data_IF_484495456541
#
_entry.id   IF_484495456541
#
_cell.length_a   1.000
_cell.length_b   1.000
_cell.length_c   1.000
_cell.angle_alpha   90.00
_cell.angle_beta   90.00
_cell.angle_gamma   90.00
#
_symmetry.space_group_name_H-M   'P 1'
#
loop_
_entity.id
_entity.type
_entity.pdbx_description
1 polymer ?
#
# COMPACT_ATOMS: atom_id res chain seq x y z
N UNK A 1 -43.93 -28.23 32.28
CA UNK A 1 -42.94 -27.29 32.52
C UNK A 1 -42.23 -27.03 31.19
N UNK A 2 -42.63 -25.98 30.61
CA UNK A 2 -41.03 -26.02 29.17
C UNK A 2 -40.37 -24.51 29.84
N UNK A 3 -39.05 -24.40 30.15
CA UNK A 3 -38.65 -23.25 30.52
C UNK A 3 -38.34 -22.26 29.84
N UNK A 4 -38.33 -20.93 30.15
CA UNK A 4 -38.59 -19.68 29.95
C UNK A 4 -37.17 -19.79 28.86
N UNK A 5 -36.86 -18.76 27.77
CA UNK A 5 -35.73 -18.58 26.94
C UNK A 5 -35.71 -17.37 27.32
N UNK A 6 -34.33 -16.98 28.41
CA UNK A 6 -33.41 -15.76 28.50
C UNK A 6 -33.66 -15.14 27.40
N UNK A 7 -33.70 -13.89 27.25
CA UNK A 7 -33.23 -12.95 25.92
C UNK A 7 -31.90 -12.09 25.68
N UNK A 8 -31.59 -13.06 24.84
CA UNK A 8 -30.53 -12.61 24.32
C UNK A 8 -30.68 -10.88 24.49
N UNK A 9 -29.11 -9.86 25.19
CA UNK A 9 -29.23 -9.06 25.33
C UNK A 9 -27.70 -8.63 23.78
N UNK A 10 -28.84 -8.03 23.15
CA UNK A 10 -27.75 -7.06 22.02
C UNK A 10 -26.55 -6.30 23.00
N UNK A 11 -25.10 -7.50 22.77
CA UNK A 11 -24.13 -6.52 22.93
C UNK A 11 -23.52 -5.75 21.89
N UNK A 12 -23.92 -4.28 22.82
CA UNK A 12 -23.37 -3.28 21.94
C UNK A 12 -21.85 -3.04 22.17
N UNK A 13 -21.35 -3.79 20.77
CA UNK A 13 -19.61 -3.87 20.87
C UNK A 13 -19.16 -2.28 20.79
N UNK A 14 -18.38 -1.67 22.04
CA UNK A 14 -17.78 -0.68 22.18
C UNK A 14 -16.77 -0.89 21.67
N UNK A 15 -16.69 -0.12 20.25
CA UNK A 15 -15.75 0.00 19.42
C UNK A 15 -14.76 0.91 20.50
N UNK A 16 -13.81 0.46 20.92
CA UNK A 16 -12.61 1.23 21.51
C UNK A 16 -12.60 2.44 20.65
N UNK A 17 -12.87 4.09 20.96
CA UNK A 17 -12.60 5.23 20.09
C UNK A 17 -11.04 5.18 19.72
N UNK A 18 -10.47 4.65 18.85
CA UNK A 18 -9.21 5.01 17.84
C UNK A 18 -9.29 6.57 17.21
N UNK A 19 -8.86 7.28 18.33
CA UNK A 19 -8.68 8.65 17.83
C UNK A 19 -7.43 8.84 16.85
N UNK A 20 -8.24 7.75 15.76
CA UNK A 20 -7.28 8.24 14.18
C UNK A 20 -7.25 9.56 13.51
N UNK A 21 -8.28 10.11 13.75
CA UNK A 21 -8.79 11.65 13.55
C UNK A 21 -7.66 12.46 12.87
N UNK A 22 -7.83 13.57 12.27
CA UNK A 22 -7.10 14.84 12.25
C UNK A 22 -7.47 16.01 12.44
N UNK A 23 -8.89 15.87 13.25
CA UNK A 23 -9.32 16.72 13.73
C UNK A 23 -9.59 17.87 12.86
N UNK A 24 -8.95 19.12 13.40
CA UNK A 24 -9.26 20.78 12.56
C UNK A 24 -7.29 20.73 11.75
N UNK A 25 -6.47 19.53 11.84
CA UNK A 25 -5.20 20.13 11.30
C UNK A 25 -5.25 18.61 10.55
N UNK A 26 -4.54 18.44 9.68
CA UNK A 26 -4.04 17.14 8.60
C UNK A 26 -2.37 17.17 8.45
N UNK A 27 -1.75 16.91 9.88
CA UNK A 27 -0.59 16.43 10.22
C UNK A 27 0.26 16.06 9.28
N UNK A 28 -0.30 14.58 8.83
CA UNK A 28 0.91 13.70 8.07
C UNK A 28 0.25 13.07 6.81
N UNK A 29 1.10 12.74 5.63
CA UNK A 29 0.39 12.48 4.40
C UNK A 29 -0.97 11.73 4.56
N UNK A 30 -0.83 10.39 5.66
CA UNK A 30 -2.19 9.59 6.06
C UNK A 30 -3.10 10.48 6.44
N UNK A 31 -2.85 11.78 7.06
CA UNK A 31 -3.83 12.03 8.03
C UNK A 31 -2.58 12.19 9.25
N UNK A 32 -2.92 10.95 9.69
CA UNK A 32 -2.32 10.39 11.03
C UNK A 32 -1.22 9.88 10.87
N UNK A 33 -0.54 9.11 11.79
CA UNK A 33 0.74 8.40 11.26
C UNK A 33 0.59 6.89 11.21
N UNK A 34 -1.15 6.92 11.51
CA UNK A 34 -1.40 5.46 11.54
C UNK A 34 -2.53 5.17 10.57
N UNK A 35 -2.03 6.61 8.95
CA UNK A 35 -2.70 6.30 7.79
C UNK A 35 -4.11 6.30 7.79
N UNK A 36 -4.79 6.65 8.52
CA UNK A 36 -6.46 6.23 7.99
C UNK A 36 -7.42 7.23 7.11
N UNK A 37 -6.66 8.28 7.02
CA UNK A 37 -7.30 9.53 6.00
C UNK A 37 -7.89 10.08 6.22
N UNK A 38 -8.87 9.77 7.60
CA UNK A 38 -9.84 10.00 8.41
C UNK A 38 -9.77 11.22 9.16
N UNK A 39 -11.23 12.24 8.77
CA UNK A 39 -11.23 13.28 9.99
C UNK A 39 -12.35 13.63 10.35
N UNK A 40 -12.16 13.90 11.60
CA UNK A 40 -13.82 13.65 12.52
C UNK A 40 -14.72 15.08 12.46
N UNK A 41 -13.70 15.96 11.69
CA UNK A 41 -14.95 16.65 11.37
C UNK A 41 -16.40 16.76 10.39
N UNK A 42 -17.19 17.10 10.84
CA UNK A 42 -18.85 16.78 10.65
C UNK A 42 -19.80 18.00 9.75
N UNK A 43 -18.72 19.04 9.64
CA UNK A 43 -19.47 20.42 9.65
C UNK A 43 -20.65 20.07 8.53
N UNK A 44 -19.48 19.77 7.15
CA UNK A 44 -19.92 19.28 6.12
C UNK A 44 -20.20 17.69 6.09
N UNK A 45 -21.80 17.41 5.87
CA UNK A 45 -22.33 15.95 6.16
C UNK A 45 -23.06 16.10 4.88
N UNK A 46 -23.67 14.76 4.77
CA UNK A 46 -24.76 14.19 3.75
C UNK A 46 -25.98 15.22 3.43
N UNK A 47 -25.90 15.79 4.18
CA UNK A 47 -27.71 16.81 4.58
C UNK A 47 -27.15 17.96 4.12
N UNK A 48 -25.73 18.67 3.68
CA UNK A 48 -25.30 19.75 3.27
C UNK A 48 -24.56 20.36 2.16
N UNK A 49 -23.59 18.71 1.94
CA UNK A 49 -22.41 18.91 0.75
C UNK A 49 -23.11 19.55 -0.67
N UNK A 50 -24.31 19.31 -1.26
CA UNK A 50 -24.93 19.87 -1.96
C UNK A 50 -25.10 21.44 -1.99
N UNK A 51 -24.57 22.17 -0.83
CA UNK A 51 -24.29 23.39 -0.79
C UNK A 51 -23.00 23.86 -1.35
N UNK A 52 -21.88 22.94 -0.93
CA UNK A 52 -20.30 23.36 -0.94
C UNK A 52 -19.96 23.88 -2.54
N UNK A 53 -19.13 25.22 -1.74
CA UNK A 53 -19.01 26.40 -2.73
C UNK A 53 -16.98 26.29 -2.55
N UNK A 54 -16.13 26.64 -3.86
CA UNK A 54 -15.10 27.01 -3.51
C UNK A 54 -15.19 28.57 -2.71
N UNK A 55 -13.93 28.02 -1.40
CA UNK A 55 -13.64 29.22 -0.61
C UNK A 55 -12.50 29.98 -1.69
N UNK A 56 -11.63 29.25 -2.21
CA UNK A 56 -10.43 30.00 -2.97
C UNK A 56 -9.86 29.16 -3.74
N UNK A 57 -8.77 29.79 -4.68
CA UNK A 57 -7.91 28.50 -5.43
C UNK A 57 -6.38 29.59 -5.32
N UNK A 58 -5.44 28.37 -5.31
CA UNK A 58 -4.32 28.73 -5.56
C UNK A 58 -3.31 27.83 -6.42
N UNK A 59 -2.43 28.74 -7.11
CA UNK A 59 -2.05 27.98 -8.58
C UNK A 59 -0.26 28.41 -8.12
N UNK A 60 0.17 27.21 -7.83
CA UNK A 60 1.49 26.77 -8.20
C UNK A 60 2.52 26.94 -9.01
N UNK A 61 1.92 27.63 -10.76
CA UNK A 61 2.70 27.81 -11.40
C UNK A 61 2.77 26.97 -12.60
N UNK A 62 3.66 25.99 -12.20
CA UNK A 62 4.38 24.80 -12.73
C UNK A 62 3.74 23.75 -12.93
N UNK A 63 2.76 22.67 -13.31
CA UNK A 63 2.10 21.54 -13.50
C UNK A 63 2.42 20.00 -14.10
N UNK A 64 3.50 20.41 -14.83
CA UNK A 64 4.22 19.13 -15.49
C UNK A 64 3.95 18.07 -14.58
N UNK A 65 3.91 16.95 -15.49
CA UNK A 65 3.02 15.52 -14.59
C UNK A 65 2.03 15.38 -13.65
N UNK A 66 1.27 16.59 -13.38
CA UNK A 66 0.25 16.63 -12.51
C UNK A 66 0.85 16.48 -11.20
N UNK A 67 -0.85 16.96 -10.48
CA UNK A 67 -0.81 16.23 -8.94
C UNK A 67 -0.99 15.17 -7.99
N UNK A 68 0.06 14.68 -7.39
CA UNK A 68 -0.07 13.21 -6.57
C UNK A 68 -0.07 14.60 -5.00
N UNK A 69 0.03 15.26 -4.86
CA UNK A 69 0.54 16.07 -3.27
C UNK A 69 -1.11 15.57 -2.69
N UNK A 70 -0.92 15.60 -1.25
CA UNK A 70 -1.48 15.75 -0.26
C UNK A 70 -1.26 17.05 0.90
N UNK A 71 -1.73 18.03 -0.07
CA UNK A 71 -1.62 18.97 1.55
C UNK A 71 -1.39 18.84 3.10
N UNK A 72 -0.36 19.38 3.81
CA UNK A 72 -0.70 19.01 5.37
C UNK A 72 -1.09 20.38 5.70
N UNK A 73 -1.58 20.53 6.71
CA UNK A 73 -2.37 21.35 7.45
C UNK A 73 -1.59 21.03 8.91
N UNK A 74 -1.21 22.52 9.44
CA UNK A 74 -0.83 22.30 10.71
C UNK A 74 -0.74 23.82 11.57
N UNK A 75 -1.50 24.14 12.26
CA UNK A 75 -1.94 25.32 12.80
C UNK A 75 -2.17 26.28 11.72
N UNK A 76 -3.23 26.31 11.28
CA UNK A 76 -3.63 27.03 9.85
C UNK A 76 -2.88 27.34 9.02
N UNK A 77 -2.14 27.04 9.11
CA UNK A 77 -0.69 26.84 7.67
C UNK A 77 -0.87 25.65 7.04
N UNK A 78 -1.40 26.03 5.60
CA UNK A 78 -1.40 24.52 4.26
C UNK A 78 0.02 24.44 3.86
N UNK A 79 0.94 23.43 3.82
CA UNK A 79 2.01 23.30 3.28
C UNK A 79 1.64 22.21 1.91
N UNK A 80 2.25 22.72 0.40
CA UNK A 80 1.72 22.45 -0.69
C UNK A 80 3.16 22.31 -1.12
N UNK A 81 3.12 20.86 -1.81
CA UNK A 81 4.66 20.72 -2.43
C UNK A 81 3.95 20.69 -4.18
N UNK A 82 4.40 21.03 -5.06
CA UNK A 82 4.55 21.06 -6.40
C UNK A 82 5.51 20.52 -7.62
N UNK A 83 4.69 19.94 -8.80
CA UNK A 83 5.74 19.77 -9.40
C UNK A 83 7.65 20.42 -9.27
N UNK A 84 8.21 19.78 -10.18
CA UNK A 84 9.64 20.50 -10.11
C UNK A 84 10.02 20.94 -8.81
N UNK A 85 9.72 19.78 -7.44
CA UNK A 85 10.13 19.84 -6.11
C UNK A 85 10.08 21.56 -5.47
N UNK A 86 8.77 22.25 -5.55
CA UNK A 86 7.90 23.69 -5.48
C UNK A 86 7.59 22.85 -4.16
N UNK A 87 7.70 24.11 -2.98
CA UNK A 87 7.18 24.06 -1.81
C UNK A 87 6.50 25.74 -1.46
N UNK A 88 5.08 25.59 -1.35
CA UNK A 88 4.75 26.40 -0.89
C UNK A 88 4.25 26.35 0.94
N UNK A 89 4.27 27.58 1.42
CA UNK A 89 3.56 27.42 2.73
C UNK A 89 2.31 28.82 2.19
N UNK A 90 0.81 28.23 2.69
CA UNK A 90 -0.69 29.38 2.53
C UNK A 90 -1.19 29.36 4.09
N UNK A 91 -1.66 30.82 4.34
CA UNK A 91 -2.47 30.53 5.28
C UNK A 91 -3.77 29.65 4.56
N UNK A 92 -4.05 28.66 5.59
CA UNK A 92 -5.49 27.80 5.01
C UNK A 92 -6.82 28.81 4.87
N UNK A 93 -6.71 29.28 5.93
CA UNK A 93 -8.47 30.39 5.37
C UNK A 93 -8.46 31.25 4.12
N UNK A 94 -7.43 31.87 4.38
CA UNK A 94 -7.66 32.92 3.51
C UNK A 94 -7.14 32.33 2.09
N UNK A 95 -6.29 31.50 1.74
CA UNK A 95 -5.71 31.22 0.60
C UNK A 95 -4.11 31.89 -0.09
N UNK A 96 -3.85 33.06 0.88
CA UNK A 96 -2.74 33.68 0.82
C UNK A 96 -1.24 33.21 0.88
N UNK A 97 -0.32 33.33 0.25
CA UNK A 97 0.48 32.47 0.18
C UNK A 97 1.76 33.52 1.40
N UNK A 98 2.31 32.22 2.45
CA UNK A 98 3.28 32.91 2.91
C UNK A 98 4.41 33.18 2.52
N UNK A 99 4.90 31.40 2.43
CA UNK A 99 6.33 31.74 1.77
C UNK A 99 6.29 30.68 0.38
N UNK A 100 7.14 30.81 -0.23
CA UNK A 100 7.59 29.48 -1.48
C UNK A 100 9.27 29.55 -1.47
N UNK A 101 9.39 28.30 -1.77
CA UNK A 101 10.75 27.69 -2.00
C UNK A 101 10.69 26.60 -3.00
N UNK A 102 11.35 27.24 -4.26
CA UNK A 102 11.78 26.75 -5.46
C UNK A 102 13.21 26.47 -5.66
N UNK A 103 13.16 24.77 -5.56
CA UNK A 103 14.55 23.98 -5.66
C UNK A 103 15.24 24.01 -6.90
N UNK A 104 16.24 24.32 -6.51
CA UNK A 104 17.18 24.71 -8.15
C UNK A 104 17.87 22.86 -8.33
N UNK A 105 16.84 22.76 -9.30
CA UNK A 105 17.48 21.37 -10.35
C UNK A 105 18.44 21.20 -10.99
N UNK A 106 19.37 20.44 -11.15
CA UNK A 106 20.07 20.58 -12.12
C UNK A 106 19.75 20.58 -13.44
N UNK A 107 20.66 21.33 -13.60
CA UNK A 107 19.95 21.36 -15.56
C UNK A 107 19.87 20.36 -16.12
N UNK A 108 20.95 19.17 -16.37
CA UNK A 108 20.85 17.93 -17.15
C UNK A 108 20.04 17.19 -16.17
N UNK A 109 18.88 17.18 -15.82
CA UNK A 109 18.44 15.80 -14.83
C UNK A 109 17.63 15.21 -16.11
N UNK A 110 17.76 14.09 -15.70
CA UNK A 110 17.63 12.84 -16.21
C UNK A 110 16.19 12.40 -15.54
N UNK A 111 15.27 12.86 -16.25
CA UNK A 111 13.96 12.82 -15.50
C UNK A 111 13.62 11.18 -16.16
N UNK A 112 13.66 10.12 -15.36
CA UNK A 112 13.38 8.97 -15.14
C UNK A 112 11.72 8.60 -14.69
N UNK A 113 11.48 9.36 -13.66
CA UNK A 113 10.13 9.58 -13.20
C UNK A 113 10.14 10.71 -13.34
N UNK A 114 8.14 11.28 -14.35
CA UNK A 114 7.71 12.38 -14.03
C UNK A 114 7.80 13.09 -13.05
N UNK A 115 8.26 14.83 -12.84
CA UNK A 115 8.91 15.20 -11.85
C UNK A 115 7.17 15.23 -10.49
N UNK A 116 7.04 14.24 -10.20
CA UNK A 116 5.99 14.20 -9.17
C UNK A 116 6.45 14.10 -7.73
N UNK A 117 5.74 14.70 -7.04
CA UNK A 117 5.65 14.52 -5.64
C UNK A 117 4.25 14.07 -5.20
N UNK A 118 4.52 13.23 -3.91
CA UNK A 118 2.83 12.99 -2.80
C UNK A 118 2.69 14.23 -1.67
N UNK A 119 4.06 14.46 -1.06
CA UNK A 119 4.07 14.89 -0.31
C UNK A 119 5.39 15.99 0.77
N UNK A 120 4.70 16.68 1.27
CA UNK A 120 6.22 16.79 2.51
C UNK A 120 5.84 16.49 4.02
N UNK A 121 6.69 16.39 4.71
CA UNK A 121 6.61 15.89 6.06
C UNK A 121 6.61 17.78 7.19
N UNK A 122 5.78 17.94 8.23
CA UNK A 122 5.89 19.16 8.75
C UNK A 122 5.75 18.81 10.32
N UNK A 123 7.23 19.62 11.04
CA UNK A 123 6.76 19.46 12.81
C UNK A 123 8.42 19.44 13.18
N UNK A 124 8.16 20.00 14.13
CA UNK A 124 9.74 20.38 14.63
C UNK A 124 10.27 21.51 14.31
N UNK A 125 9.50 22.73 13.90
CA UNK A 125 9.67 23.98 13.29
C UNK A 125 10.29 23.59 11.39
N UNK A 126 10.14 22.58 11.16
CA UNK A 126 10.60 22.13 9.84
C UNK A 126 9.60 21.67 8.75
N UNK A 127 10.25 21.73 7.77
CA UNK A 127 9.30 21.04 5.82
C UNK A 127 10.08 20.17 5.89
N UNK A 128 9.46 19.43 5.62
CA UNK A 128 11.18 18.22 4.93
C UNK A 128 10.29 17.49 3.33
N UNK A 129 10.89 17.63 2.50
CA UNK A 129 10.73 16.85 1.15
C UNK A 129 11.86 15.95 0.23
N UNK A 130 11.34 15.57 -0.52
CA UNK A 130 12.44 15.11 -1.24
C UNK A 130 12.63 15.59 -2.59
N UNK A 131 13.48 15.24 -3.79
CA UNK A 131 13.99 15.88 -5.05
C UNK A 131 14.41 14.91 -5.87
N UNK A 132 13.82 15.31 -7.07
CA UNK A 132 13.74 14.57 -8.15
C UNK A 132 15.21 14.19 -8.34
N UNK A 133 16.65 14.76 -8.00
CA UNK A 133 18.02 14.47 -7.96
C UNK A 133 18.36 13.93 -6.57
N UNK A 134 17.36 13.23 -5.88
CA UNK A 134 17.38 12.33 -4.77
C UNK A 134 18.05 12.68 -3.35
N UNK A 135 17.62 14.41 -3.09
CA UNK A 135 18.01 14.95 -1.89
C UNK A 135 16.92 14.65 -1.12
N UNK A 136 17.32 15.02 0.07
CA UNK A 136 16.37 15.38 1.14
C UNK A 136 16.32 16.63 1.36
N UNK A 137 15.53 17.66 1.56
CA UNK A 137 15.78 19.00 1.93
C UNK A 137 14.62 19.30 3.01
N UNK A 138 15.48 20.34 4.20
CA UNK A 138 14.80 20.68 5.35
C UNK A 138 14.52 22.27 5.34
N UNK A 139 13.60 22.21 5.19
CA UNK A 139 13.58 24.17 5.70
C UNK A 139 12.34 24.60 6.91
N UNK A 140 13.11 25.46 7.11
CA UNK A 140 12.67 26.53 8.36
C UNK A 140 10.62 26.61 7.82
N UNK A 141 10.53 25.85 9.05
CA UNK A 141 8.68 26.19 8.76
C UNK A 141 7.97 27.75 8.84
N UNK A 142 9.15 28.23 9.47
CA UNK A 142 8.33 29.60 9.60
C UNK A 142 8.91 30.55 8.28
N UNK A 143 9.76 30.29 7.24
CA UNK A 143 10.76 31.44 6.45
C UNK A 143 10.60 30.41 5.45
N UNK A 144 10.59 29.55 4.99
CA UNK A 144 11.03 28.38 3.81
C UNK A 144 12.17 28.17 3.62
N UNK A 145 13.20 28.53 4.71
CA UNK A 145 14.83 28.99 4.51
C UNK A 145 15.31 27.50 4.41
N UNK A 146 16.55 27.09 3.64
CA UNK A 146 16.96 25.90 3.63
C UNK A 146 17.88 25.77 5.14
N UNK A 147 17.61 24.67 5.70
CA UNK A 147 18.35 24.63 6.81
C UNK A 147 19.17 23.68 6.82
N UNK A 148 18.61 22.46 5.94
CA UNK A 148 19.80 21.43 5.31
C UNK A 148 19.49 20.67 3.83
N UNK A 149 19.92 20.31 3.53
CA UNK A 149 20.08 19.40 2.32
C UNK A 149 21.21 17.85 2.46
N UNK A 150 20.73 17.28 1.72
CA UNK A 150 21.60 15.77 2.19
C UNK A 150 21.25 14.48 0.65
N UNK A 151 22.07 14.41 -0.56
CA UNK A 151 21.86 13.87 -1.37
C UNK A 151 22.29 12.43 -0.83
N UNK A 152 21.16 11.61 -0.94
CA UNK A 152 20.59 10.36 -0.45
C UNK A 152 21.23 8.74 -1.34
N UNK A 153 21.38 8.96 -2.58
CA UNK A 153 22.49 8.46 -3.28
C UNK A 153 22.17 9.24 -5.04
N UNK A 154 23.50 8.85 -5.53
CA UNK A 154 23.63 9.33 -6.91
C UNK A 154 22.96 8.88 -7.95
N UNK A 155 21.81 10.00 -8.61
CA UNK A 155 20.56 9.62 -9.39
C UNK A 155 21.22 9.06 -10.53
N UNK A 156 22.32 9.56 -10.87
CA UNK A 156 22.92 8.68 -12.39
C UNK A 156 23.57 7.27 -12.25
N UNK A 157 23.41 6.70 -11.35
CA UNK A 157 23.99 5.25 -10.52
C UNK A 157 22.81 5.02 -10.64
N UNK A 158 21.60 5.16 -9.52
CA UNK A 158 21.01 4.78 -9.09
C UNK A 158 19.52 4.82 -10.16
N UNK A 159 19.31 5.73 -11.17
CA UNK A 159 18.27 6.11 -11.93
C UNK A 159 16.79 6.35 -11.24
N UNK A 160 17.00 6.93 -10.05
CA UNK A 160 15.80 6.96 -9.05
C UNK A 160 16.06 8.71 -8.33
N UNK A 161 14.83 8.52 -7.54
CA UNK A 161 14.39 10.26 -7.08
C UNK A 161 13.76 9.73 -5.86
N UNK A 162 13.35 10.36 -5.14
CA UNK A 162 12.01 11.17 -4.43
C UNK A 162 11.08 11.46 -4.65
N UNK A 163 9.89 10.61 -4.89
CA UNK A 163 8.35 11.10 -5.13
C UNK A 163 7.47 10.45 -3.74
N UNK A 164 7.95 9.88 -2.68
CA UNK A 164 7.07 10.08 -1.58
C UNK A 164 6.82 11.21 -0.70
N UNK A 165 5.86 11.20 0.13
CA UNK A 165 6.47 12.07 1.32
C UNK A 165 7.54 11.67 2.24
N UNK A 166 7.91 12.52 2.60
CA UNK A 166 9.34 12.15 3.79
C UNK A 166 7.81 11.69 4.80
N UNK A 167 8.26 10.53 5.98
CA UNK A 167 7.60 10.22 7.13
C UNK A 167 8.32 10.93 8.50
N UNK A 168 7.89 11.86 9.27
CA UNK A 168 8.28 12.17 10.54
C UNK A 168 7.83 11.37 11.85
N UNK A 169 8.75 11.00 12.46
CA UNK A 169 8.32 10.50 13.84
C UNK A 169 9.98 10.70 14.70
N UNK A 170 9.30 10.55 15.93
CA UNK A 170 10.13 11.31 16.96
C UNK A 170 11.45 12.44 16.60
N UNK A 171 12.57 12.30 16.57
CA UNK A 171 13.67 13.00 16.33
C UNK A 171 14.17 12.60 14.93
N UNK A 172 13.34 12.16 13.80
CA UNK A 172 14.10 10.97 12.73
C UNK A 172 12.85 11.45 11.39
N UNK A 173 13.39 11.66 10.44
CA UNK A 173 13.13 11.98 9.09
C UNK A 173 13.13 10.42 8.18
N UNK A 174 12.20 9.99 7.32
CA UNK A 174 12.81 8.77 6.70
C UNK A 174 11.97 9.10 5.02
N UNK A 175 12.77 8.55 4.85
CA UNK A 175 12.53 9.12 3.01
C UNK A 175 12.87 7.69 2.27
N UNK A 176 11.79 6.98 1.37
CA UNK A 176 12.43 5.85 0.52
C UNK A 176 12.15 6.24 -0.96
N UNK A 177 12.55 5.46 -1.58
CA UNK A 177 13.14 5.69 -3.27
C UNK A 177 12.30 5.24 -4.60
N UNK A 178 12.40 5.90 -5.33
CA UNK A 178 11.98 5.27 -6.76
C UNK A 178 12.60 4.03 -6.80
N UNK A 179 12.38 3.58 -8.45
CA UNK A 179 13.48 2.83 -9.34
C UNK A 179 12.92 1.10 -8.98
N UNK A 180 12.03 0.95 -8.87
CA UNK A 180 11.47 -0.67 -8.87
C UNK A 180 12.25 -1.39 -9.70
N UNK A 181 11.90 -0.71 -11.08
CA UNK A 181 12.45 -1.64 -12.68
C UNK A 181 13.82 -0.79 -12.46
N UNK A 182 14.60 0.25 -11.84
CA UNK A 182 15.90 0.15 -12.29
C UNK A 182 16.94 -0.75 -11.50
N UNK A 183 18.07 -0.64 -12.09
CA UNK A 183 19.06 -1.09 -11.91
C UNK A 183 19.96 -1.19 -10.54
N UNK A 184 18.82 -0.59 -9.50
CA UNK A 184 20.04 -0.68 -8.23
C UNK A 184 18.89 -1.50 -7.05
N UNK A 185 19.24 -1.40 -5.59
CA UNK A 185 19.24 -1.82 -4.59
C UNK A 185 18.12 -0.73 -3.90
N UNK A 186 17.02 -1.00 -3.78
CA UNK A 186 15.75 -0.30 -2.84
C UNK A 186 16.52 0.16 -1.39
N UNK A 187 15.80 1.03 -1.03
CA UNK A 187 16.31 1.66 0.37
C UNK A 187 15.29 2.27 1.24
N UNK A 188 15.37 2.67 2.40
CA UNK A 188 14.50 3.49 3.52
C UNK A 188 16.11 3.88 4.40
N UNK A 189 15.92 5.59 4.42
CA UNK A 189 17.29 5.83 4.88
C UNK A 189 16.59 6.73 5.76
N UNK A 190 16.77 7.22 7.11
CA UNK A 190 16.22 7.78 8.06
C UNK A 190 17.36 8.68 8.51
N UNK A 191 16.91 10.04 8.80
CA UNK A 191 17.90 11.08 9.37
C UNK A 191 17.71 11.99 10.26
N UNK A 192 18.70 12.24 10.95
CA UNK A 192 18.41 13.40 12.32
C UNK A 192 17.74 14.39 11.56
N UNK A 193 16.46 14.71 12.01
CA UNK A 193 15.38 15.93 11.82
C UNK A 193 16.48 17.33 11.82
N UNK A 194 17.33 17.51 12.79
CA UNK A 194 18.44 18.61 13.32
C UNK A 194 19.18 18.90 12.18
N UNK A 195 20.02 17.92 11.97
CA UNK A 195 21.00 18.05 10.86
C UNK A 195 21.29 17.54 9.91
N UNK A 196 20.17 16.69 9.84
CA UNK A 196 20.29 15.90 8.13
C UNK A 196 21.23 14.37 8.01
N UNK A 197 21.92 13.99 9.60
CA UNK A 197 22.97 13.55 9.66
C UNK A 197 21.97 11.66 9.36
N UNK A 198 22.82 11.04 8.79
CA UNK A 198 22.00 9.57 8.33
C UNK A 198 22.07 9.06 9.99
N UNK A 199 20.84 8.43 10.11
CA UNK A 199 20.57 7.80 11.20
C UNK A 199 20.89 6.07 11.03
N UNK A 200 20.17 6.08 10.28
CA UNK A 200 20.16 4.87 10.02
C UNK A 200 19.51 4.20 8.72
N UNK A 201 20.30 3.25 7.06
CA UNK A 201 19.62 3.09 5.98
C UNK A 201 18.83 1.47 6.37
N UNK A 202 17.82 1.11 5.50
CA UNK A 202 17.57 -0.55 5.74
C UNK A 202 17.22 -0.24 3.90
N UNK A 203 18.44 -1.50 3.57
CA UNK A 203 18.18 -2.22 1.84
C UNK A 203 17.29 -3.19 1.83
N UNK A 204 16.14 -2.92 1.15
CA UNK A 204 14.87 -3.57 1.12
C UNK A 204 15.47 -4.87 -0.14
N UNK A 205 16.82 -4.86 -1.10
CA UNK A 205 17.32 -5.99 -1.63
C UNK A 205 18.55 -6.10 -0.61
N UNK A 206 18.42 -7.34 -0.08
CA UNK A 206 19.56 -8.12 0.91
C UNK A 206 20.73 -8.52 -0.01
N UNK A 207 22.20 -7.93 0.37
CA UNK A 207 23.17 -8.24 0.09
C UNK A 207 24.25 -9.85 0.86
N UNK A 208 25.39 -9.97 0.42
CA UNK A 208 25.60 -10.81 0.98
C UNK A 208 25.74 -10.87 2.25
N UNK A 209 25.46 -11.79 3.51
CA UNK A 209 25.18 -11.66 4.96
C UNK A 209 24.33 -11.00 5.53
N UNK A 210 23.06 -10.44 4.23
CA UNK A 210 22.18 -10.28 5.28
C UNK A 210 21.51 -11.34 5.15
N UNK A 211 19.90 -11.44 5.78
CA UNK A 211 19.03 -12.14 6.02
C UNK A 211 18.43 -11.93 4.27
N UNK A 212 17.55 -13.18 3.79
CA UNK A 212 17.32 -13.07 2.46
C UNK A 212 17.82 -13.06 1.70
N UNK A 213 19.16 -12.86 1.42
CA UNK A 213 20.41 -12.88 0.31
C UNK A 213 20.15 -13.97 -0.24
N UNK A 214 19.58 -14.95 0.30
CA UNK A 214 19.39 -17.22 -0.33
C UNK A 214 18.30 -16.66 -1.05
N UNK A 215 17.50 -15.86 -1.10
CA UNK A 215 16.34 -16.13 -1.89
C UNK A 215 16.53 -15.17 -3.20
N UNK A 216 17.70 -14.49 -3.88
CA UNK A 216 18.36 -13.98 -5.07
C UNK A 216 18.99 -14.75 -5.96
N UNK A 217 19.49 -15.17 -7.14
CA UNK A 217 20.34 -15.79 -7.95
C UNK A 217 21.72 -14.82 -8.06
N UNK A 218 22.72 -16.00 -7.64
CA UNK A 218 24.24 -15.12 -7.99
C UNK A 218 24.21 -13.53 -7.84
N UNK A 219 24.21 -13.05 -9.01
CA UNK A 219 24.12 -11.22 -8.35
C UNK A 219 23.42 -10.39 -8.60
N UNK A 220 22.17 -11.05 -8.92
CA UNK A 220 20.66 -10.30 -9.36
C UNK A 220 20.15 -9.16 -8.06
N UNK A 221 21.15 -9.60 -6.78
CA UNK A 221 20.56 -8.48 -6.20
C UNK A 221 20.55 -7.39 -6.05
N UNK A 222 21.97 -7.38 -6.70
CA UNK A 222 22.95 -5.73 -6.83
C UNK A 222 21.76 -4.72 -7.92
N UNK A 223 20.89 -5.41 -8.51
CA UNK A 223 19.75 -4.60 -9.08
C UNK A 223 18.56 -5.20 -9.33
N UNK A 224 17.93 -5.64 -7.75
CA UNK A 224 17.03 -6.03 -7.28
C UNK A 224 15.37 -5.70 -7.74
N UNK A 225 15.62 -4.07 -7.75
CA UNK A 225 14.42 -2.98 -7.62
C UNK A 225 14.12 -2.89 -6.21
N UNK A 226 13.12 -3.26 -5.82
CA UNK A 226 12.34 -3.05 -4.07
C UNK A 226 12.47 -1.27 -4.24
N UNK A 227 11.58 -0.93 -4.53
CA UNK A 227 11.56 0.70 -4.58
C UNK A 227 10.36 0.73 -3.05
N UNK A 228 10.71 1.83 -2.46
CA UNK A 228 9.79 2.40 -1.50
C UNK A 228 8.98 3.87 -1.69
N UNK A 229 8.26 3.96 -2.68
CA UNK A 229 8.06 4.91 -2.95
C UNK A 229 6.83 5.69 -2.99
N UNK A 230 5.91 4.79 -1.95
CA UNK A 230 4.64 5.50 -1.19
C UNK A 230 5.37 5.50 0.73
N UNK A 231 4.60 6.54 1.13
CA UNK A 231 4.62 6.87 2.37
C UNK A 231 4.53 5.94 3.36
N UNK A 232 5.28 5.32 4.26
CA UNK A 232 4.83 4.25 5.33
C UNK A 232 4.12 4.63 6.37
N UNK A 233 3.76 3.84 7.95
CA UNK A 233 3.13 4.79 8.74
C UNK A 233 4.10 4.49 10.09
N UNK A 234 3.36 4.43 11.33
CA UNK A 234 4.56 4.36 12.46
C UNK A 234 3.45 4.42 13.31
N UNK A 235 4.11 2.78 14.57
CA UNK A 235 3.05 2.79 15.59
C UNK A 235 3.95 2.97 16.84
N UNK A 236 3.69 4.30 17.80
CA UNK A 236 4.59 4.92 18.53
C UNK A 236 4.82 3.83 20.13
N UNK A 237 3.64 3.03 20.21
CA UNK A 237 3.47 1.75 21.20
C UNK A 237 4.37 1.06 21.07
N UNK A 238 4.27 0.62 19.69
CA UNK A 238 5.54 -0.91 19.12
C UNK A 238 6.82 -0.05 19.06
N UNK A 239 6.97 1.13 18.64
CA UNK A 239 7.71 1.77 17.97
C UNK A 239 8.52 1.18 17.06
N UNK A 240 7.79 1.16 15.86
CA UNK A 240 7.62 0.28 14.59
C UNK A 240 7.58 1.38 13.54
N UNK A 241 8.30 1.22 12.41
CA UNK A 241 8.27 1.87 10.91
C UNK A 241 7.33 0.66 9.91
N UNK A 242 6.36 0.90 9.69
CA UNK A 242 5.68 -0.12 8.41
C UNK A 242 5.88 0.32 6.92
N UNK A 243 6.35 -0.22 6.30
CA UNK A 243 6.82 0.52 4.60
C UNK A 243 5.91 -0.82 3.79
N UNK A 244 5.50 -0.53 2.89
CA UNK A 244 5.32 -1.50 1.68
C UNK A 244 6.59 -1.24 0.91
N UNK A 245 6.86 -2.37 -0.02
CA UNK A 245 8.48 -2.43 -0.72
C UNK A 245 7.76 -3.03 -1.98
N UNK A 246 8.00 -2.55 -3.36
CA UNK A 246 7.57 -2.52 -4.43
C UNK A 246 8.23 -3.63 -5.18
N UNK A 247 8.04 -4.01 -6.61
CA UNK A 247 8.46 -5.14 -7.49
C UNK A 247 9.91 -5.63 -7.58
N UNK A 248 9.94 -6.26 -8.21
CA UNK A 248 11.73 -6.52 -7.78
C UNK A 248 11.84 -6.59 -9.71
N UNK A 249 13.28 -5.67 -9.93
CA UNK A 249 13.75 -5.45 -11.35
C UNK A 249 14.77 -7.01 -11.53
N UNK A 250 14.45 -7.82 -13.17
CA UNK A 250 13.67 -7.01 -13.99
C UNK A 250 12.14 -7.28 -13.61
N UNK A 251 11.34 -6.37 -13.74
CA UNK A 251 10.22 -6.61 -13.73
C UNK A 251 9.34 -7.87 -14.01
N UNK A 252 9.13 -8.10 -15.66
CA UNK A 252 8.67 -8.85 -15.93
C UNK A 252 9.58 -10.07 -16.58
N UNK A 253 10.76 -10.55 -16.34
CA UNK A 253 11.23 -11.36 -16.38
C UNK A 253 12.47 -11.44 -15.22
N UNK A 254 11.47 -12.81 -15.07
CA UNK A 254 11.94 -13.42 -13.75
C UNK A 254 13.37 -14.46 -14.00
N UNK A 255 13.57 -15.07 -15.01
CA UNK A 255 14.70 -16.17 -15.16
C UNK A 255 16.07 -15.87 -14.68
N UNK A 256 16.35 -14.45 -14.50
CA UNK A 256 17.68 -13.93 -14.57
C UNK A 256 17.86 -13.40 -13.26
N UNK A 257 16.57 -13.29 -11.99
CA UNK A 257 16.32 -13.52 -10.43
C UNK A 257 16.18 -14.59 -9.90
N UNK A 258 16.23 -15.66 -10.62
CA UNK A 258 15.13 -17.15 -9.47
C UNK A 258 15.45 -17.01 -8.16
N UNK A 259 14.71 -17.11 -7.55
CA UNK A 259 14.14 -17.11 -5.94
C UNK A 259 12.95 -16.25 -6.10
N UNK A 260 12.90 -16.55 -4.19
CA UNK A 260 11.34 -15.75 -4.11
C UNK A 260 11.81 -13.58 -3.88
N UNK A 261 13.04 -13.71 -4.53
CA UNK A 261 13.02 -12.33 -4.08
C UNK A 261 13.00 -11.02 -3.12
N UNK A 262 13.55 -11.62 -1.85
CA UNK A 262 13.11 -10.88 -0.69
C UNK A 262 13.83 -9.70 -0.55
N UNK A 263 13.30 -8.63 -0.45
CA UNK A 263 12.10 -8.45 0.54
C UNK A 263 11.13 -7.40 -0.58
N UNK A 264 11.43 -7.92 -1.97
CA UNK A 264 10.47 -7.18 -2.78
C UNK A 264 8.59 -7.58 -2.16
N UNK A 265 8.11 -6.91 -2.86
CA UNK A 265 6.49 -7.44 -2.56
C UNK A 265 6.14 -7.45 -1.16
N UNK A 266 6.52 -6.93 -0.53
CA UNK A 266 6.25 -7.06 1.16
C UNK A 266 6.10 -5.87 2.14
N UNK A 267 5.28 -5.94 3.14
CA UNK A 267 5.29 -5.19 4.05
C UNK A 267 6.64 -5.65 4.87
N UNK A 268 7.09 -4.78 4.95
CA UNK A 268 7.99 -4.79 6.57
C UNK A 268 7.84 -4.02 7.52
N UNK A 269 8.27 -4.11 9.03
CA UNK A 269 8.29 -3.78 9.62
C UNK A 269 10.08 -3.51 10.68
N UNK A 270 10.05 -1.98 10.85
CA UNK A 270 11.67 -1.85 11.41
C UNK A 270 11.50 -1.27 12.37
N UNK A 271 12.24 -1.53 13.26
CA UNK A 271 13.06 -0.80 14.64
C UNK A 271 13.02 0.74 14.11
N UNK A 272 12.26 1.39 14.90
CA UNK A 272 12.60 3.43 14.17
C UNK A 272 13.79 3.99 14.87
N UNK A 273 14.55 3.71 15.56
CA UNK A 273 15.34 3.49 16.32
C UNK A 273 16.36 3.33 16.02
N UNK A 274 16.85 2.00 14.97
CA UNK A 274 17.57 0.93 13.95
C UNK A 274 17.97 0.92 13.33
N UNK A 275 16.33 1.18 12.59
CA UNK A 275 16.11 0.38 11.18
C UNK A 275 16.63 -0.76 10.91
N UNK A 276 16.65 -1.61 12.10
CA UNK A 276 16.00 -3.44 11.94
C UNK A 276 15.02 -4.20 11.93
N UNK A 277 15.18 -4.85 10.70
CA UNK A 277 14.22 -5.65 10.53
C UNK A 277 13.71 -6.53 11.59
N UNK A 278 12.58 -6.32 12.08
CA UNK A 278 11.88 -6.92 13.04
C UNK A 278 10.78 -7.88 12.88
N UNK A 279 10.31 -7.99 11.59
CA UNK A 279 9.58 -8.95 10.63
C UNK A 279 8.80 -8.57 8.87
N UNK A 280 8.71 -9.58 8.31
CA UNK A 280 8.31 -9.19 7.28
C UNK A 280 7.02 -10.39 6.99
N UNK A 281 6.19 -9.41 5.72
CA UNK A 281 5.35 -10.35 5.14
C UNK A 281 5.48 -10.30 3.88
N UNK A 282 5.86 -11.34 3.08
CA UNK A 282 5.89 -11.10 1.30
C UNK A 282 4.40 -11.75 0.97
N UNK A 283 3.83 -11.10 0.01
CA UNK A 283 2.61 -10.89 -0.71
C UNK A 283 2.71 -11.61 -2.07
N UNK A 284 3.56 -11.09 -2.60
CA UNK A 284 3.96 -12.18 -4.42
C UNK A 284 5.18 -11.99 -3.97
N UNK A 285 5.58 -13.44 -3.78
CA UNK A 285 6.76 -14.24 -3.89
C UNK A 285 7.35 -14.11 -5.63
N UNK A 286 8.62 -13.96 -6.09
CA UNK A 286 8.43 -14.03 -7.22
C UNK A 286 8.18 -13.22 -8.12
N UNK A 287 7.48 -12.16 -8.35
CA UNK A 287 6.98 -11.28 -8.88
C UNK A 287 6.61 -10.96 -10.22
N UNK A 288 6.45 -11.35 -10.90
CA UNK A 288 6.51 -10.95 -12.68
C UNK A 288 5.78 -10.26 -13.49
N UNK A 289 4.84 -9.82 -12.45
CA UNK A 289 3.63 -9.06 -12.89
C UNK A 289 3.61 -7.40 -12.42
N UNK A 290 4.75 -6.56 -12.17
CA UNK A 290 4.64 -5.49 -11.72
C UNK A 290 3.62 -5.19 -10.33
N UNK A 291 3.09 -6.20 -9.50
CA UNK A 291 2.41 -6.10 -8.65
C UNK A 291 3.15 -5.37 -7.35
N UNK A 292 3.55 -4.40 -7.11
CA UNK A 292 4.12 -3.64 -6.15
C UNK A 292 3.06 -3.72 -4.58
N UNK A 293 3.59 -3.96 -3.73
CA UNK A 293 3.12 -3.75 -2.28
C UNK A 293 3.35 -2.39 -1.94
N UNK A 294 4.32 -1.53 -2.78
CA UNK A 294 4.28 -0.06 -2.07
C UNK A 294 3.38 0.48 -1.15
N UNK A 295 2.17 0.33 -1.82
CA UNK A 295 1.38 1.18 -0.54
C UNK A 295 1.40 1.12 0.37
N UNK A 296 0.33 1.91 1.18
CA UNK A 296 0.09 2.19 2.74
C UNK A 296 0.20 1.41 3.32
N UNK A 297 0.73 1.44 4.94
CA UNK A 297 0.08 0.21 5.79
C UNK A 297 -0.70 0.75 6.74
N UNK A 298 -2.17 0.82 6.83
CA UNK A 298 -3.17 1.15 7.21
C UNK A 298 -3.23 0.37 8.68
N UNK A 299 -3.14 1.37 10.04
CA UNK A 299 -2.77 0.65 11.37
C UNK A 299 -3.91 0.94 12.43
N UNK A 300 -4.68 -0.09 12.79
CA UNK A 300 -5.83 -0.40 13.43
C UNK A 300 -5.95 -1.08 14.39
N UNK A 301 -6.99 -0.87 15.32
CA UNK A 301 -7.12 -2.06 16.27
C UNK A 301 -8.41 -2.53 15.99
N UNK A 302 -8.56 -3.75 15.90
CA UNK A 302 -9.74 -4.57 16.18
C UNK A 302 -9.50 -5.87 17.03
N UNK A 303 -10.78 -6.73 17.14
CA UNK A 303 -10.93 -8.25 18.17
C UNK A 303 -10.69 -8.89 16.96
N UNK A 304 -9.76 -9.93 17.47
CA UNK A 304 -9.75 -11.27 16.81
C UNK A 304 -10.32 -12.37 17.80
N UNK A 305 -10.67 -13.14 17.13
CA UNK A 305 -10.87 -13.92 17.99
C UNK A 305 -11.66 -13.70 19.27
N UNK A 306 -12.05 -12.51 19.50
CA UNK A 306 -12.44 -12.04 20.36
C UNK A 306 -11.71 -11.59 21.76
N UNK A 307 -10.69 -11.19 20.98
CA UNK A 307 -9.01 -10.33 21.76
C UNK A 307 -9.03 -9.17 20.92
N UNK A 308 -8.60 -8.37 21.62
CA UNK A 308 -7.68 -7.00 21.17
C UNK A 308 -6.95 -7.49 20.56
N UNK A 309 -6.20 -6.46 19.17
CA UNK A 309 -5.29 -7.27 18.24
C UNK A 309 -4.67 -5.47 17.68
N UNK A 310 -3.42 -5.00 17.54
CA UNK A 310 -2.62 -4.28 16.89
C UNK A 310 -2.76 -4.82 15.06
N UNK A 311 -3.42 -4.40 14.44
CA UNK A 311 -3.40 -5.13 12.71
C UNK A 311 -2.85 -3.61 11.62
N UNK A 312 -2.40 -4.22 11.17
CA UNK A 312 -2.05 -3.77 9.91
C UNK A 312 -2.90 -4.28 8.75
N UNK A 313 -3.09 -3.25 7.76
CA UNK A 313 -3.80 -3.70 6.53
C UNK A 313 -3.06 -2.92 5.25
N UNK A 314 -2.60 -3.64 4.28
CA UNK A 314 -1.90 -3.36 2.80
C UNK A 314 -2.62 -3.65 2.04
N UNK A 315 -2.86 -3.17 0.92
CA UNK A 315 -3.31 -3.29 -0.12
C UNK A 315 -2.28 -3.27 -1.53
N UNK A 316 -2.86 -4.28 -2.57
CA UNK A 316 -1.32 -4.26 -3.51
C UNK A 316 -1.73 -4.00 -5.31
N UNK A 317 -0.90 -3.89 -6.21
CA UNK A 317 -1.35 -3.72 -7.31
C UNK A 317 -2.00 -5.41 -7.66
N UNK A 318 -2.01 -6.11 -7.24
CA UNK A 318 -2.70 -7.74 -7.38
C UNK A 318 -4.32 -7.46 -7.15
N UNK A 319 -4.49 -6.93 -6.65
CA UNK A 319 -6.14 -6.80 -5.72
C UNK A 319 -6.37 -7.04 -5.05
N UNK A 320 -5.32 -7.45 -3.94
CA UNK A 320 -5.67 -8.40 -2.20
C UNK A 320 -5.54 -7.25 -1.52
N UNK A 321 -6.61 -7.28 -0.04
CA UNK A 321 -6.45 -6.56 0.85
C UNK A 321 -5.88 -7.92 1.85
N UNK A 322 -4.23 -7.80 2.83
CA UNK A 322 -3.68 -8.28 3.62
C UNK A 322 -3.95 -7.24 4.60
N UNK A 323 -4.49 -8.49 5.82
CA UNK A 323 -4.62 -8.00 7.31
C UNK A 323 -3.34 -8.85 7.62
N UNK A 324 -2.53 -7.88 8.63
CA UNK A 324 -1.29 -9.07 9.20
C UNK A 324 -1.33 -8.00 10.73
N UNK A 325 -1.08 -8.99 11.76
CA UNK A 325 -0.98 -8.40 13.11
C UNK A 325 0.51 -7.71 13.52
N UNK A 326 0.46 -6.21 13.56
CA UNK A 326 1.65 -5.13 13.74
C UNK A 326 2.51 -5.90 14.69
N UNK A 327 2.30 -6.78 15.52
CA UNK A 327 3.44 -7.75 16.46
C UNK A 327 3.78 -8.66 15.74
N UNK A 328 4.02 -9.03 14.93
CA UNK A 328 4.89 -10.56 14.42
C UNK A 328 5.65 -10.88 15.49
N UNK A 329 5.73 -11.68 15.94
CA UNK A 329 6.84 -12.18 17.05
C UNK A 329 8.02 -12.70 15.45
N UNK A 330 9.04 -12.54 16.46
CA UNK A 330 10.50 -13.10 14.94
C UNK A 330 9.88 -14.48 14.76
N UNK A 331 10.37 -14.70 13.30
CA UNK A 331 10.78 -16.05 13.33
C UNK A 331 10.12 -16.73 12.65
N UNK A 332 8.73 -16.88 12.07
CA UNK A 332 7.89 -18.08 11.50
C UNK A 332 7.47 -17.26 9.78
N UNK A 333 8.11 -17.60 8.53
CA UNK A 333 8.17 -17.56 7.56
C UNK A 333 7.33 -19.31 7.66
N UNK A 334 5.47 -18.97 7.54
CA UNK A 334 4.94 -20.28 6.75
C UNK A 334 5.85 -19.80 5.38
N UNK A 335 6.58 -20.79 4.82
CA UNK A 335 6.71 -21.01 3.64
C UNK A 335 5.45 -21.54 3.04
N UNK A 336 5.24 -21.51 1.72
CA UNK A 336 3.68 -21.46 0.82
C UNK A 336 3.36 -22.86 1.51
N UNK A 337 2.27 -22.81 2.21
CA UNK A 337 1.31 -23.88 2.34
C UNK A 337 1.11 -24.59 1.25
N UNK A 338 1.63 -25.90 0.80
CA UNK A 338 1.62 -26.69 -0.45
C UNK A 338 0.62 -26.06 -1.55
N UNK A 339 1.11 -25.22 -2.68
CA UNK A 339 0.54 -24.99 -3.23
C UNK A 339 -0.42 -27.10 -3.79
N UNK A 340 -1.88 -26.86 -3.48
CA UNK A 340 -2.43 -27.97 -3.98
C UNK A 340 -1.69 -28.39 -5.34
N UNK A 341 -1.33 -29.77 -5.27
CA UNK A 341 -0.83 -30.56 -5.84
C UNK A 341 -1.90 -30.55 -7.65
N UNK A 342 -0.96 -29.62 -8.74
CA UNK A 342 -1.13 -29.23 -9.67
C UNK A 342 -2.62 -30.11 -10.15
N UNK A 343 -3.74 -29.50 -10.45
CA UNK A 343 -4.58 -29.69 -11.30
C UNK A 343 -4.61 -28.39 -12.54
N UNK A 344 -3.93 -28.62 -13.60
CA UNK A 344 -4.01 -28.16 -14.38
C UNK A 344 -4.34 -26.63 -14.84
N UNK A 345 -3.63 -25.57 -14.72
CA UNK A 345 -4.41 -24.52 -15.03
C UNK A 345 -4.35 -24.20 -16.57
N UNK A 346 -5.22 -25.34 -17.29
CA UNK A 346 -5.49 -24.31 -18.42
C UNK A 346 -6.29 -23.41 -18.70
N UNK A 347 -5.31 -21.97 -19.28
CA UNK A 347 -6.09 -20.43 -19.45
C UNK A 347 -6.90 -20.96 -21.10
N UNK A 348 -8.33 -21.10 -20.71
CA UNK A 348 -9.05 -21.20 -21.96
C UNK A 348 -9.83 -19.83 -22.27
N UNK A 349 -9.28 -19.39 -23.36
CA UNK A 349 -9.88 -18.15 -24.18
C UNK A 349 -11.17 -18.59 -24.32
N UNK A 350 -12.22 -18.45 -23.92
CA UNK A 350 -13.52 -18.63 -24.74
C UNK A 350 -14.34 -17.42 -24.72
N UNK A 351 -14.71 -16.84 -25.40
CA UNK A 351 -14.97 -15.29 -26.15
C UNK A 351 -16.79 -15.63 -25.66
N UNK A 352 -17.67 -14.54 -25.50
CA UNK A 352 -18.39 -14.36 -25.80
C UNK A 352 -20.08 -15.48 -24.76
N UNK A 353 -20.17 -14.64 -24.09
CA UNK A 353 -21.97 -15.09 -23.67
C UNK A 353 -21.74 -14.33 -22.17
N UNK A 354 -22.56 -13.49 -21.84
CA UNK A 354 -23.35 -12.87 -20.38
C UNK A 354 -23.86 -13.82 -19.74
N UNK A 355 -23.29 -13.75 -18.40
CA UNK A 355 -24.14 -14.69 -17.63
C UNK A 355 -25.59 -13.73 -17.10
N UNK A 356 -26.06 -15.14 -16.83
CA UNK A 356 -27.78 -14.81 -15.95
C UNK A 356 -27.09 -14.61 -14.30
N UNK A 357 -27.41 -13.92 -13.74
CA UNK A 357 -27.43 -13.83 -12.59
C UNK A 357 -27.84 -15.21 -11.40
N UNK A 358 -27.49 -15.26 -9.91
CA UNK A 358 -27.35 -16.09 -9.15
C UNK A 358 -26.05 -17.30 -8.99
N UNK A 359 -25.42 -17.23 -8.34
CA UNK A 359 -24.57 -18.05 -7.33
C UNK A 359 -24.28 -17.66 -5.62
N UNK A 360 -25.49 -18.15 -5.18
CA UNK A 360 -24.97 -17.83 -3.72
C UNK A 360 -24.10 -19.01 -3.41
N UNK A 361 -22.83 -18.31 -2.51
CA UNK A 361 -22.02 -18.95 -1.64
C UNK A 361 -22.02 -19.02 -0.60
N UNK A 362 -22.29 -20.02 0.52
CA UNK A 362 -22.51 -19.74 1.96
C UNK A 362 -21.60 -19.26 2.61
N UNK A 363 -21.61 -18.00 3.06
CA UNK A 363 -20.86 -17.20 4.50
C UNK A 363 -21.39 -17.53 5.69
N UNK A 364 -20.45 -18.17 6.31
CA UNK A 364 -20.43 -18.03 7.66
C UNK A 364 -20.25 -16.89 8.31
N UNK A 365 -21.35 -15.77 8.18
CA UNK A 365 -21.74 -15.06 8.30
C UNK A 365 -23.07 -14.26 9.74
N UNK A 366 -22.60 -14.39 11.30
CA UNK A 366 -23.26 -13.90 11.91
C UNK A 366 -24.36 -13.14 11.33
N UNK A 367 -25.46 -12.92 10.69
CA UNK A 367 -26.30 -12.07 9.90
C UNK A 367 -27.45 -11.82 10.81
N UNK A 368 -27.64 -10.36 10.94
CA UNK A 368 -28.88 -9.51 11.96
C UNK A 368 -29.71 -9.22 10.77
N UNK A 369 -31.07 -9.90 10.54
CA UNK A 369 -31.81 -9.77 9.51
C UNK A 369 -33.28 -9.24 10.30
N UNK A 370 -32.86 -7.48 9.29
CA UNK A 370 -34.42 -6.86 9.70
C UNK A 370 -35.25 -7.65 8.26
N UNK A 371 -36.78 -8.06 9.10
CA UNK A 371 -37.69 -8.21 8.28
C UNK A 371 -38.15 -7.24 7.13
N UNK A 372 -38.36 -6.91 6.01
CA UNK A 372 -39.70 -6.91 5.31
C UNK A 372 -39.62 -7.64 4.19
N UNK A 373 -41.19 -7.96 3.81
CA UNK A 373 -41.35 -8.93 2.69
C UNK A 373 -41.77 -8.25 1.58
N UNK A 374 -42.03 -8.79 0.52
CA UNK A 374 -42.86 -8.77 -0.67
C UNK A 374 -42.47 -9.62 -1.52
N UNK A 375 -43.88 -10.62 -1.86
CA UNK A 375 -43.90 -11.52 -3.29
C UNK A 375 -44.27 -10.53 -4.34
N UNK A 376 -43.72 -11.29 -5.53
CA UNK A 376 -44.26 -11.17 -7.01
C UNK A 376 -43.36 -12.78 -7.66
N UNK A 377 -44.61 -13.03 -8.54
CA UNK A 377 -44.31 -14.28 -9.22
C UNK A 377 -43.47 -14.70 -10.55
N UNK A 378 -42.84 -15.13 -11.41
CA UNK A 378 -42.72 -14.71 -12.33
C UNK A 378 -43.92 -15.31 -13.51
N UNK A 379 -43.96 -14.82 -14.42
CA UNK A 379 -44.55 -15.29 -15.72
C UNK A 379 -43.87 -15.83 -16.70
N UNK A 380 -44.00 -16.80 -17.84
CA UNK A 380 -42.90 -17.07 -18.52
C UNK A 380 -43.37 -16.66 -20.08
N UNK A 381 -42.38 -16.25 -21.18
CA UNK A 381 -42.50 -16.28 -22.75
C UNK A 381 -41.54 -16.91 -23.03
N UNK A 382 -41.36 -17.54 -24.70
CA UNK A 382 -41.10 -18.15 -25.46
C UNK A 382 -39.29 -17.58 -26.20
N UNK A 383 -39.05 -18.36 -26.93
CA UNK A 383 -37.39 -18.42 -27.80
C UNK A 383 -37.89 -17.96 -29.05
N UNK A 384 -37.76 -17.56 -29.93
CA UNK A 384 -37.19 -17.48 -31.30
C UNK A 384 -35.94 -17.62 -31.74
N UNK A 385 -35.42 -18.48 -32.97
CA UNK A 385 -34.20 -18.72 -32.92
C UNK A 385 -33.90 -17.75 -34.53
N UNK A 386 -32.96 -17.36 -34.73
CA UNK A 386 -32.17 -16.33 -35.98
C UNK A 386 -30.37 -17.39 -36.44
N UNK A 387 -30.08 -17.14 -37.36
CA UNK A 387 -29.19 -18.28 -38.14
C UNK A 387 -28.15 -17.58 -39.11
N UNK A 388 -26.92 -18.37 -38.98
CA UNK A 388 -26.10 -18.58 -40.37
C UNK A 388 -24.72 -17.93 -39.60
N UNK A 389 -23.27 -18.15 -39.69
CA UNK A 389 -22.17 -18.01 -40.82
C UNK A 389 -20.71 -18.64 -40.17
N UNK A 390 -20.08 -19.33 -40.42
CA UNK A 390 -18.53 -20.22 -40.24
C UNK A 390 -17.40 -19.43 -39.57
N UNK A 391 -16.15 -20.25 -39.99
CA UNK A 391 -15.80 -21.16 -40.65
C UNK A 391 -14.98 -22.01 -39.83
N UNK A 392 -14.30 -23.07 -40.31
CA UNK A 392 -13.83 -24.02 -39.78
C UNK A 392 -11.77 -23.88 -39.21
N UNK A 393 -11.45 -24.64 -38.45
CA UNK A 393 -10.00 -25.16 -38.59
C UNK A 393 -9.54 -26.43 -37.85
N UNK A 394 -8.24 -26.84 -38.40
CA UNK A 394 -8.00 -28.38 -38.05
C UNK A 394 -7.06 -28.23 -36.80
N UNK A 395 -7.54 -29.99 -36.27
CA UNK A 395 -6.13 -29.77 -35.36
C UNK A 395 -4.93 -30.72 -35.53
N UNK A 396 -3.95 -30.89 -34.68
CA UNK A 396 -2.59 -31.68 -34.44
C UNK A 396 -2.70 -31.98 -32.91
N UNK A 397 -2.28 -32.98 -32.66
CA UNK A 397 -1.97 -33.71 -30.95
C UNK A 397 -0.68 -34.47 -31.42
N UNK A 398 -0.66 -33.86 -30.23
CA UNK A 398 0.88 -35.15 -29.70
C UNK A 398 1.19 -34.89 -28.05
N UNK A 399 1.28 -36.27 -27.77
CA UNK A 399 1.27 -36.58 -25.94
C UNK A 399 2.15 -36.26 -25.22
N UNK A 400 1.79 -36.14 -23.76
CA UNK A 400 2.50 -35.92 -22.51
C UNK A 400 3.08 -37.22 -22.33
N UNK A 401 4.34 -37.38 -21.31
CA UNK A 401 4.89 -38.51 -20.56
C UNK A 401 4.69 -38.42 -18.91
N UNK A 402 4.03 -39.79 -18.50
CA UNK A 402 3.78 -39.96 -17.25
C UNK A 402 4.85 -39.40 -16.12
N UNK A 403 4.10 -39.28 -15.08
CA UNK A 403 4.77 -38.96 -13.70
C UNK A 403 5.19 -40.54 -13.06
N UNK A 404 6.27 -40.74 -12.22
CA UNK A 404 6.14 -42.02 -11.26
C UNK A 404 7.19 -41.28 -10.06
N UNK A 405 6.76 -41.71 -8.91
CA UNK A 405 7.87 -42.25 -7.93
C UNK A 405 8.66 -41.04 -7.13
N UNK A 406 8.12 -41.24 -6.08
CA UNK A 406 9.11 -41.14 -4.76
C UNK A 406 8.98 -41.23 -3.63
N UNK A 407 8.97 -42.23 -2.43
CA UNK A 407 8.77 -42.79 -1.58
C UNK A 407 8.21 -41.74 0.04
N UNK A 408 7.38 -42.14 1.01
CA UNK A 408 7.68 -41.94 2.39
C UNK A 408 8.27 -42.33 3.44
N UNK A 409 8.80 -42.02 4.20
CA UNK A 409 9.44 -42.00 5.55
C UNK A 409 8.88 -41.05 6.51
N UNK A 410 8.06 -42.43 7.55
CA UNK A 410 7.57 -41.70 8.80
C UNK A 410 9.03 -41.30 10.02
N UNK A 411 8.39 -39.97 10.41
CA UNK A 411 9.30 -39.85 11.76
C UNK A 411 8.46 -39.31 12.29
N UNK A 412 8.09 -40.18 14.08
CA UNK A 412 7.75 -39.71 15.11
C UNK A 412 8.29 -38.76 16.00
N UNK A 413 7.82 -37.58 16.45
CA UNK A 413 8.23 -36.83 17.23
C UNK A 413 7.08 -35.99 18.04
N UNK A 414 7.05 -35.55 19.22
CA UNK A 414 6.30 -34.91 20.01
C UNK A 414 6.46 -33.83 19.68
N UNK A 415 5.00 -33.25 19.01
CA UNK A 415 4.80 -31.52 18.48
C UNK A 415 4.56 -30.79 19.89
N UNK A 416 5.34 -29.19 20.35
CA UNK A 416 4.71 -28.77 21.03
C UNK A 416 4.03 -27.92 20.12
N UNK A 417 3.03 -27.23 21.30
CA UNK A 417 2.12 -26.54 20.92
C UNK A 417 2.74 -25.67 20.04
N UNK A 418 2.09 -25.45 18.87
CA UNK A 418 2.57 -24.19 17.74
C UNK A 418 1.64 -23.16 18.12
N UNK A 419 1.84 -22.00 18.43
CA UNK A 419 0.50 -20.49 18.17
C UNK A 419 0.43 -20.57 16.62
N UNK A 420 -1.01 -20.71 16.03
CA UNK A 420 -1.49 -20.70 15.07
C UNK A 420 -1.62 -18.87 14.79
N UNK A 421 -0.64 -18.39 13.92
CA UNK A 421 -0.79 -17.26 13.44
C UNK A 421 -1.42 -16.96 12.21
N UNK A 422 -2.95 -16.32 12.02
CA UNK A 422 -4.02 -16.51 11.56
C UNK A 422 -3.82 -15.00 10.21
N UNK A 423 -3.66 -14.86 8.81
CA UNK A 423 -3.28 -13.73 8.35
C UNK A 423 -4.82 -14.07 7.83
N UNK A 424 -5.41 -12.87 7.58
CA UNK A 424 -6.95 -12.78 6.43
C UNK A 424 -6.54 -11.70 5.58
N UNK A 425 -7.15 -12.62 3.96
CA UNK A 425 -6.38 -12.59 2.77
C UNK A 425 -7.72 -12.24 1.98
N UNK A 426 -8.10 -10.90 2.11
CA UNK A 426 -9.69 -10.51 1.39
C UNK A 426 -9.32 -10.14 -0.31
N UNK A 427 -10.08 -11.09 -1.28
CA UNK A 427 -10.34 -10.09 -2.67
C UNK A 427 -10.90 -9.59 -2.61
N UNK A 428 -10.27 -8.51 -3.01
CA UNK A 428 -11.13 -6.93 -3.28
C UNK A 428 -12.25 -6.82 -4.70
N UNK A 429 -13.76 -7.26 -4.14
CA UNK A 429 -14.75 -7.02 -5.49
C UNK A 429 -14.93 -5.55 -5.66
N UNK A 430 -14.67 -4.85 -7.18
CA UNK A 430 -14.82 -3.71 -7.15
C UNK A 430 -16.29 -4.19 -7.46
N UNK A 431 -17.02 -4.02 -7.47
CA UNK A 431 -18.87 -3.78 -7.36
C UNK A 431 -18.75 -2.26 -8.66
N UNK A 432 -18.71 -2.19 -9.50
CA UNK A 432 -18.71 -0.70 -10.14
C UNK A 432 -20.57 -0.54 -9.83
N UNK A 433 -20.25 0.28 -9.07
CA UNK A 433 -21.74 1.21 -8.63
C UNK A 433 -22.01 1.80 -9.90
N UNK A 434 -22.71 1.16 -10.53
CA UNK A 434 -23.55 2.16 -11.80
C UNK A 434 -23.28 3.79 -11.52
N UNK A 435 -22.97 4.28 -12.84
CA UNK A 435 -22.95 5.87 -13.34
C UNK A 435 -24.68 6.00 -13.59
N UNK A 436 -24.91 6.60 -13.21
CA UNK A 436 -26.33 7.37 -14.11
C UNK A 436 -25.72 7.43 -15.20
N UNK A 437 -26.25 7.46 -16.43
CA UNK A 437 -25.63 7.51 -17.71
C UNK A 437 -26.57 9.34 -17.52
N UNK A 438 -25.72 10.12 -17.89
CA UNK A 438 -25.59 11.67 -18.41
C UNK A 438 -26.79 11.29 -19.82
N UNK A 439 -28.15 11.36 -19.91
CA UNK A 439 -28.78 11.80 -21.24
C UNK A 439 -28.70 13.01 -21.22
N UNK A 440 -27.88 13.54 -22.32
CA UNK A 440 -28.00 14.93 -23.25
C UNK A 440 -29.64 14.67 -23.28
N UNK A 441 -29.86 16.32 -23.16
CA UNK A 441 -30.90 16.98 -23.98
C UNK A 441 -30.58 18.18 -24.25
#
# INVERSE_FOLDING_TARGET
MIPRLAGAGLLAVALFAQDGSTRNDWPHYGGERSAWRYSALDQISRSNVGRLKAAWAFQTGKVDGGFNATPLVVDGIMYVPSSWNRVFAIDAETGKEIWHYFYQNPREIGIIYSPWTRGVAVGGGRVFFGTLDNNVVALDQKTGREQWRVNVEDMRQCGCNITGAPLLFKDKVIVGVTGGDSAHRGYLTAFDVNTGRKAWRFWTIPGPGEQGHDTWAGDSWKHGGGATWLTGSYDPDLNLVYWGVGNAAADFYGDTRKGTNLYTDSIIALDADTGKLKWYYQEVPHDVWDFDAAYECVLFDAPVNGAPRKLLLNVNKGGYAFVVEGRRLQGQSRGPQRAARGQDLHYLSQHRRRPPVESRLLLAAHEVVLHDGHRMVPGRHRHARGTKGGPQLFWWSFPAPAADAWPRRRASGRLRSCERQEVLVVPLEISAAGFPAFNGG
#
